data_IF_264629785706
#
_entry.id   IF_264629785706
#
_cell.length_a   1.000
_cell.length_b   1.000
_cell.length_c   1.000
_cell.angle_alpha   90.00
_cell.angle_beta   90.00
_cell.angle_gamma   90.00
#
_symmetry.space_group_name_H-M   'P 1'
#
loop_
_entity.id
_entity.type
_entity.pdbx_description
1 polymer ?
#
# COMPACT_ATOMS: atom_id res chain seq x y z
N UNK A 1 -16.43 -4.45 -11.77
CA UNK A 1 -15.01 -3.65 -10.52
C UNK A 1 -15.74 -2.85 -9.77
N UNK A 2 -16.92 -2.28 -9.56
CA UNK A 2 -17.31 -1.62 -8.53
C UNK A 2 -17.83 -2.49 -7.43
N UNK A 3 -17.43 -3.61 -6.97
CA UNK A 3 -17.51 -4.31 -5.83
C UNK A 3 -15.94 -3.77 -4.85
N UNK A 4 -15.30 -3.47 -5.99
CA UNK A 4 -13.41 -3.20 -5.54
C UNK A 4 -13.63 -2.31 -4.51
N UNK A 5 -14.14 -0.99 -5.35
CA UNK A 5 -14.43 0.39 -4.33
C UNK A 5 -14.92 0.35 -3.53
N UNK A 6 -16.41 -0.42 -3.81
CA UNK A 6 -17.28 -0.37 -2.76
C UNK A 6 -17.00 -1.25 -1.35
N UNK A 7 -16.10 -2.41 -1.61
CA UNK A 7 -15.66 -2.93 -0.55
C UNK A 7 -14.79 -2.62 0.57
N UNK A 8 -13.85 -1.17 -0.52
CA UNK A 8 -13.22 -0.52 0.44
C UNK A 8 -14.15 0.51 1.28
N UNK A 9 -14.89 0.82 1.03
CA UNK A 9 -16.00 1.98 1.46
C UNK A 9 -16.87 1.81 3.03
N UNK A 10 -17.61 0.50 2.71
CA UNK A 10 -18.41 0.07 3.65
C UNK A 10 -18.29 -1.14 4.49
N UNK A 11 -17.52 -1.94 3.84
CA UNK A 11 -16.58 -2.72 5.26
C UNK A 11 -15.32 -2.49 4.40
N UNK A 12 -14.22 -2.81 6.16
CA UNK A 12 -13.04 -3.03 5.78
C UNK A 12 -12.95 -4.75 6.02
N UNK A 13 -12.84 -4.95 4.47
CA UNK A 13 -12.22 -6.39 4.06
C UNK A 13 -11.04 -7.15 4.65
N UNK A 14 -10.68 -8.07 5.78
CA UNK A 14 -9.76 -8.51 5.71
C UNK A 14 -8.80 -8.57 5.25
N UNK A 15 -7.35 -8.78 5.16
CA UNK A 15 -6.28 -9.16 4.20
C UNK A 15 -6.45 -10.66 3.87
N UNK A 16 -6.92 -11.49 4.55
CA UNK A 16 -7.68 -12.67 3.77
C UNK A 16 -8.58 -12.56 2.89
N UNK A 17 -9.36 -11.97 2.75
CA UNK A 17 -10.87 -11.35 2.50
C UNK A 17 -9.73 -11.18 0.64
N UNK A 18 -9.08 -10.36 1.02
CA UNK A 18 -8.42 -9.35 -0.38
C UNK A 18 -7.83 -10.08 -1.10
N UNK A 19 -6.73 -10.76 -0.34
CA UNK A 19 -6.51 -12.02 -1.27
C UNK A 19 -6.65 -12.79 -1.60
N UNK A 20 -8.13 -13.52 -0.87
CA UNK A 20 -8.79 -14.41 -1.95
C UNK A 20 -9.33 -14.18 -2.92
N UNK A 21 -9.32 -12.92 -3.31
CA UNK A 21 -10.52 -12.10 -4.13
C UNK A 21 -9.15 -12.12 -5.70
N UNK A 22 -9.72 -13.11 -6.50
CA UNK A 22 -9.26 -12.81 -7.50
C UNK A 22 -8.76 -11.84 -8.67
N UNK A 23 -9.75 -10.92 -8.56
CA UNK A 23 -9.83 -10.10 -9.45
C UNK A 23 -8.39 -9.20 -8.98
N UNK A 24 -8.14 -9.29 -7.59
CA UNK A 24 -6.99 -8.61 -7.05
C UNK A 24 -5.48 -8.58 -8.10
N UNK A 25 -5.57 -10.13 -8.92
CA UNK A 25 -4.28 -9.97 -9.52
C UNK A 25 -4.32 -10.18 -10.56
N UNK A 26 -5.31 -9.13 -11.32
CA UNK A 26 -5.46 -8.89 -12.69
C UNK A 26 -5.47 -7.12 -12.51
N UNK A 27 -4.24 -6.72 -13.49
CA UNK A 27 -4.54 -5.23 -13.33
C UNK A 27 -6.05 -4.94 -13.88
N UNK A 28 -6.13 -4.05 -13.42
CA UNK A 28 -8.01 -3.40 -13.93
C UNK A 28 -7.22 -2.26 -14.84
N UNK A 29 -8.05 -2.81 -16.29
CA UNK A 29 -7.96 -1.70 -17.41
C UNK A 29 -8.56 -0.34 -17.01
N UNK A 30 -9.78 -0.43 -16.21
CA UNK A 30 -10.71 0.82 -15.82
C UNK A 30 -9.46 2.21 -14.91
N UNK A 31 -9.54 3.46 -14.79
CA UNK A 31 -8.37 3.53 -14.07
C UNK A 31 -9.20 3.60 -12.51
N UNK A 32 -10.69 4.01 -12.29
CA UNK A 32 -10.32 4.52 -10.98
C UNK A 32 -10.35 3.27 -9.51
N UNK A 33 -10.82 2.17 -11.04
CA UNK A 33 -10.67 0.55 -10.40
C UNK A 33 -9.51 0.24 -9.86
N UNK A 34 -8.24 1.05 -10.98
CA UNK A 34 -6.99 0.53 -10.86
C UNK A 34 -6.39 0.93 -9.83
N UNK A 35 -6.67 2.05 -9.49
CA UNK A 35 -5.93 2.76 -8.74
C UNK A 35 -7.08 2.31 -7.17
N UNK A 36 -7.53 1.89 -7.16
CA UNK A 36 -7.91 1.66 -6.04
C UNK A 36 -8.15 0.43 -5.59
N UNK A 37 -7.28 -0.71 -6.44
CA UNK A 37 -6.62 -1.97 -6.50
C UNK A 37 -5.06 -1.74 -6.26
N UNK A 38 -4.57 -0.94 -6.49
CA UNK A 38 -3.13 -0.38 -6.07
C UNK A 38 -3.34 -0.04 -4.79
N UNK A 39 -4.01 0.69 -4.07
CA UNK A 39 -3.73 0.86 -3.13
C UNK A 39 -4.20 -0.67 -2.14
N UNK A 40 -5.20 -0.81 -2.61
CA UNK A 40 -5.21 -2.29 -1.87
C UNK A 40 -3.76 -3.04 -1.31
N UNK A 41 -3.10 -3.19 -2.53
CA UNK A 41 -2.10 -3.65 -2.85
C UNK A 41 -0.97 -2.96 -2.11
N UNK A 42 -0.97 -1.98 -1.53
CA UNK A 42 0.41 -0.79 -1.04
C UNK A 42 -0.01 -1.55 0.42
N UNK A 43 -1.78 -1.41 1.01
CA UNK A 43 -1.63 -1.69 2.36
C UNK A 43 -1.31 -3.39 2.79
N UNK A 44 -1.58 -4.02 1.77
CA UNK A 44 -1.14 -5.40 1.97
C UNK A 44 0.34 -5.69 2.19
N UNK A 45 0.74 -5.07 1.00
CA UNK A 45 2.35 -4.90 1.18
C UNK A 45 2.61 -4.15 2.65
N UNK A 46 2.22 -2.80 3.25
CA UNK A 46 2.90 -2.35 4.48
C UNK A 46 2.42 -3.66 5.79
N UNK A 47 1.33 -4.35 5.76
CA UNK A 47 0.99 -5.13 6.73
C UNK A 47 1.63 -6.47 6.51
N UNK A 48 2.45 -6.86 5.31
CA UNK A 48 3.52 -8.45 4.91
C UNK A 48 4.49 -7.75 5.54
N UNK A 49 5.34 -6.32 5.02
CA UNK A 49 6.48 -5.86 6.10
C UNK A 49 6.10 -5.81 6.95
N UNK A 50 5.05 -5.33 7.68
CA UNK A 50 5.49 -5.05 9.77
C UNK A 50 5.05 -6.69 10.21
N UNK A 51 4.39 -7.29 9.35
CA UNK A 51 4.51 -8.55 10.27
C UNK A 51 5.66 -9.54 10.08
N UNK A 52 6.52 -9.31 9.21
CA UNK A 52 8.02 -10.25 8.83
C UNK A 52 9.18 -8.91 9.65
N UNK A 53 8.61 -7.68 9.91
CA UNK A 53 9.56 -6.58 10.49
C UNK A 53 10.51 -6.57 9.38
N UNK A 54 10.49 -6.54 7.94
CA UNK A 54 11.34 -6.22 7.09
C UNK A 54 10.58 -4.91 6.30
N UNK A 55 11.40 -4.14 5.73
CA UNK A 55 10.73 -2.81 5.24
C UNK A 55 11.38 -3.17 3.94
N UNK A 56 12.17 -3.75 3.33
CA UNK A 56 12.47 -3.65 1.83
C UNK A 56 11.90 -5.02 1.20
N UNK A 57 11.43 -4.95 0.26
CA UNK A 57 11.17 -6.37 -0.86
C UNK A 57 11.71 -6.04 -2.40
N UNK A 58 11.87 -7.14 -2.30
CA UNK A 58 12.08 -7.70 -3.45
C UNK A 58 10.76 -7.60 -4.82
N UNK A 59 10.33 -6.51 -5.27
CA UNK A 59 9.18 -6.48 -6.13
C UNK A 59 9.03 -7.84 -7.10
N UNK A 60 9.94 -8.46 -7.62
CA UNK A 60 9.91 -9.31 -8.39
C UNK A 60 9.65 -10.57 -8.04
N UNK A 61 10.26 -10.62 -6.74
CA UNK A 61 9.94 -12.42 -5.82
C UNK A 61 9.38 -12.50 -4.96
N UNK A 62 8.64 -11.31 -4.49
CA UNK A 62 8.28 -10.97 -2.95
C UNK A 62 6.70 -11.87 -2.87
N UNK A 63 6.37 -12.76 -1.88
CA UNK A 63 5.33 -14.01 -2.20
C UNK A 63 4.10 -13.20 -1.59
N UNK A 64 4.18 -11.76 -1.15
CA UNK A 64 2.41 -11.07 -1.07
C UNK A 64 1.71 -11.28 -2.32
N UNK A 65 2.79 -11.42 -3.17
CA UNK A 65 2.04 -11.17 -5.12
C UNK A 65 1.52 -12.63 -5.41
N UNK A 66 1.16 -13.48 -4.35
CA UNK A 66 1.10 -15.07 -4.72
C UNK A 66 0.89 -15.32 -4.02
N UNK A 67 -0.58 -16.19 -4.72
CA UNK A 67 -1.76 -16.59 -3.57
C UNK A 67 -1.78 -18.46 -4.00
N UNK A 68 -1.37 -19.24 -3.55
CA UNK A 68 -1.52 -21.10 -4.37
C UNK A 68 -2.82 -21.47 -4.05
N UNK A 69 -3.13 -20.91 -3.22
CA UNK A 69 -4.32 -21.70 -2.80
C UNK A 69 -5.53 -21.38 -3.33
N UNK A 70 -5.55 -20.15 -4.37
CA UNK A 70 -6.93 -19.66 -5.89
C UNK A 70 -5.73 -19.95 -6.61
N UNK A 71 -4.35 -20.40 -7.07
CA UNK A 71 -3.61 -20.12 -7.98
C UNK A 71 -3.51 -19.10 -8.86
N UNK A 72 -3.37 -17.89 -8.30
CA UNK A 72 -3.13 -16.50 -8.72
C UNK A 72 -1.94 -15.88 -8.55
N UNK A 73 -1.54 -15.19 -8.99
CA UNK A 73 -0.37 -14.22 -8.70
C UNK A 73 -0.35 -13.20 -9.74
N UNK A 74 0.08 -12.26 -9.17
CA UNK A 74 0.20 -10.88 -9.67
C UNK A 74 1.87 -11.04 -10.62
N UNK A 75 1.03 -10.31 -12.25
CA UNK A 75 2.17 -10.84 -13.04
C UNK A 75 3.68 -9.66 -12.79
N UNK A 76 4.61 -9.35 -13.09
CA UNK A 76 5.65 -8.39 -13.36
C UNK A 76 5.10 -6.99 -13.62
N UNK A 77 4.29 -7.09 -14.56
CA UNK A 77 3.71 -5.96 -14.87
C UNK A 77 2.77 -5.10 -13.89
N UNK A 78 2.28 -5.90 -13.30
CA UNK A 78 1.35 -5.95 -11.76
C UNK A 78 2.23 -5.10 -10.68
N UNK A 79 3.05 -5.94 -10.81
CA UNK A 79 4.07 -5.49 -9.49
C UNK A 79 4.81 -4.04 -9.57
N UNK A 80 5.45 -3.85 -10.36
CA UNK A 80 6.07 -2.80 -11.01
C UNK A 80 4.84 -1.83 -10.80
N UNK A 81 3.93 -1.66 -11.31
CA UNK A 81 2.51 -0.68 -11.21
C UNK A 81 2.35 -0.75 -9.64
N UNK A 82 2.20 -1.77 -8.96
CA UNK A 82 2.14 -1.55 -7.00
C UNK A 82 3.32 -0.67 -7.03
N UNK A 83 4.58 -1.14 -6.92
CA UNK A 83 6.14 -0.23 -6.87
C UNK A 83 5.64 1.58 -7.13
N UNK A 84 5.12 1.56 -8.64
CA UNK A 84 5.31 3.04 -8.67
C UNK A 84 4.50 3.50 -8.10
N UNK A 85 3.43 3.15 -7.93
CA UNK A 85 1.46 3.46 -6.91
C UNK A 85 2.23 4.10 -5.80
N UNK A 86 2.79 3.04 -5.15
CA UNK A 86 3.33 3.29 -3.11
C UNK A 86 4.38 4.52 -3.85
N UNK A 87 5.19 4.40 -4.28
CA UNK A 87 6.57 5.81 -4.75
C UNK A 87 5.58 7.05 -4.89
N UNK A 88 4.31 6.92 -6.21
CA UNK A 88 3.53 8.24 -6.10
C UNK A 88 2.87 8.79 -5.17
N UNK A 89 2.63 7.51 -4.06
CA UNK A 89 1.61 7.93 -3.00
C UNK A 89 2.64 8.17 -1.41
N UNK A 90 3.94 8.18 -1.95
CA UNK A 90 4.60 8.65 -0.39
C UNK A 90 4.74 7.28 0.61
N UNK A 91 4.14 6.31 -0.21
CA UNK A 91 4.54 5.15 0.83
C UNK A 91 5.46 4.09 0.62
N UNK A 92 6.63 4.60 -0.29
CA UNK A 92 7.59 3.30 -1.27
C UNK A 92 8.86 4.62 -1.58
N UNK A 93 9.86 3.65 -1.59
CA UNK A 93 10.89 4.36 -1.89
C UNK A 93 11.73 3.19 -3.12
N UNK A 94 11.78 3.60 -4.17
CA UNK A 94 13.03 2.46 -5.43
C UNK A 94 13.98 2.87 -4.66
N UNK A 95 14.78 1.90 -4.39
CA UNK A 95 16.30 1.64 -3.81
C UNK A 95 16.93 1.15 -5.25
N UNK A 96 18.83 1.59 -5.90
CA UNK A 96 19.41 1.58 -6.31
C UNK A 96 19.79 -0.33 -6.67
N UNK A 97 19.10 -0.88 -5.66
CA UNK A 97 19.02 -2.33 -5.90
C UNK A 97 18.06 -3.12 -6.88
N UNK A 98 16.51 -2.08 -6.88
CA UNK A 98 15.59 -2.65 -7.31
C UNK A 98 14.31 -3.01 -6.39
N UNK A 99 15.00 -2.78 -5.36
CA UNK A 99 14.23 -3.16 -4.10
C UNK A 99 13.23 -2.22 -3.94
N UNK A 100 11.89 -2.25 -3.27
CA UNK A 100 10.73 -1.47 -2.78
C UNK A 100 11.29 -1.54 -1.27
N UNK A 101 11.53 -0.43 -0.68
CA UNK A 101 11.46 0.35 0.69
C UNK A 101 9.86 0.83 1.29
N UNK A 102 9.27 -0.04 1.98
CA UNK A 102 8.18 0.67 2.30
C UNK A 102 7.48 1.16 3.51
N UNK A 103 6.80 2.03 2.87
CA UNK A 103 6.65 3.46 4.70
C UNK A 103 5.11 2.97 4.77
N UNK A 104 4.74 2.94 6.16
CA UNK A 104 3.65 3.30 6.68
C UNK A 104 2.69 4.68 6.08
N UNK A 105 3.04 5.37 6.01
CA UNK A 105 2.49 6.49 5.81
C UNK A 105 3.57 7.74 5.20
N UNK A 106 2.60 8.93 4.13
CA UNK A 106 3.29 9.34 3.65
C UNK A 106 3.89 10.73 4.88
N UNK A 107 5.31 11.15 4.36
CA UNK A 107 5.80 12.20 5.24
C UNK A 107 4.98 13.37 5.30
N UNK A 108 4.31 13.77 4.37
CA UNK A 108 3.54 14.80 4.72
C UNK A 108 2.92 14.52 5.84
N UNK A 109 2.10 13.67 5.59
CA UNK A 109 0.90 12.97 6.51
C UNK A 109 1.71 13.37 8.08
N UNK A 110 2.45 12.22 8.41
CA UNK A 110 3.47 12.07 10.04
C UNK A 110 3.26 14.26 9.98
N UNK A 111 4.06 14.80 9.07
CA UNK A 111 4.00 16.34 9.16
C UNK A 111 2.78 16.96 10.04
N UNK A 112 1.87 16.48 9.70
CA UNK A 112 0.31 17.20 9.68
C UNK A 112 0.12 16.69 11.12
N UNK A 113 0.28 15.29 11.24
CA UNK A 113 -0.22 15.21 12.52
C UNK A 113 0.73 15.32 13.70
N UNK A 114 1.95 15.88 13.70
CA UNK A 114 3.36 16.01 14.63
C UNK A 114 2.73 17.83 14.76
N UNK A 115 2.14 18.00 13.61
CA UNK A 115 1.59 19.92 14.18
C UNK A 115 0.32 19.77 14.49
N UNK A 116 -0.55 18.76 14.23
CA UNK A 116 -1.62 18.65 14.57
C UNK A 116 -1.65 18.29 16.14
N UNK A 117 -1.04 17.16 16.98
CA UNK A 117 -0.53 17.27 18.05
C UNK A 117 0.43 18.51 18.93
N UNK A 118 1.04 19.16 18.62
CA UNK A 118 1.70 20.25 19.23
C UNK A 118 0.52 21.17 19.66
N UNK A 119 -0.35 21.63 18.07
CA UNK A 119 -1.53 22.48 18.38
C UNK A 119 -2.35 22.23 19.52
N UNK A 120 -2.83 20.74 19.83
CA UNK A 120 -3.46 19.96 20.67
C UNK A 120 -3.18 20.18 22.08
N UNK A 121 -1.82 20.28 22.06
CA UNK A 121 -0.69 20.28 23.67
C UNK A 121 -0.80 21.65 23.80
N UNK A 122 -1.01 22.92 22.96
CA UNK A 122 -0.54 24.17 23.21
C UNK A 122 0.62 24.66 23.01
N UNK A 123 1.80 23.59 22.37
CA UNK A 123 3.31 24.43 22.14
C UNK A 123 3.71 24.70 20.70
N UNK A 124 2.31 25.04 19.77
CA UNK A 124 2.57 25.13 18.33
C UNK A 124 3.61 26.44 18.24
N UNK A 125 3.34 27.49 19.26
CA UNK A 125 4.07 28.57 19.44
C UNK A 125 5.27 28.82 19.25
N UNK A 126 5.87 27.90 20.15
CA UNK A 126 7.29 27.64 21.05
C UNK A 126 7.95 26.48 20.17
N UNK A 127 7.76 25.45 19.83
CA UNK A 127 8.51 24.51 18.96
C UNK A 127 8.17 24.64 17.27
N UNK A 128 7.42 25.23 16.68
CA UNK A 128 7.68 25.28 15.32
C UNK A 128 7.78 27.09 14.73
N UNK A 129 7.40 28.02 15.56
CA UNK A 129 8.35 28.90 15.25
C UNK A 129 9.26 29.07 14.47
#
# INVERSE_FOLDING_TARGET
MAELAAATEEEAWSDEDWQAFPPLYTLQPHAATREAQLNVWIDLLWRWCKARNSWTVDVASCDVFVNDAINRRLDEKGRREVAKAACRAGRGELLEDGALFVLEQQPKDLARQLYDWAKATGRLGGVFT
#
